data_IF_089573149709
#
_entry.id   IF_089573149709
#
_cell.length_a   1.000
_cell.length_b   1.000
_cell.length_c   1.000
_cell.angle_alpha   90.00
_cell.angle_beta   90.00
_cell.angle_gamma   90.00
#
_symmetry.space_group_name_H-M   'P 1'
#
loop_
_entity.id
_entity.type
_entity.pdbx_description
1 polymer ?
#
# COMPACT_ATOMS: atom_id res chain seq x y z
N UNK A 1 9.18 9.87 3.70
CA UNK A 1 8.09 8.88 4.32
C UNK A 1 7.55 7.92 2.95
N UNK A 2 6.68 9.05 1.97
CA UNK A 2 6.25 8.56 0.55
C UNK A 2 7.46 8.08 -0.13
N UNK A 3 8.17 8.85 -0.46
CA UNK A 3 9.56 8.22 -1.00
C UNK A 3 10.24 6.73 -0.76
N UNK A 4 10.15 6.62 0.66
CA UNK A 4 11.02 5.13 0.75
C UNK A 4 9.76 4.38 0.84
N UNK A 5 8.52 4.70 0.88
CA UNK A 5 7.10 3.36 0.43
C UNK A 5 7.11 3.57 -1.06
N UNK A 6 7.44 3.92 -2.06
CA UNK A 6 7.52 3.49 -3.35
C UNK A 6 9.30 3.12 -3.32
N UNK A 7 10.19 3.45 -3.19
CA UNK A 7 11.34 2.15 -3.17
C UNK A 7 10.97 1.30 -2.27
N UNK A 8 10.21 0.33 -1.43
CA UNK A 8 9.70 -0.45 -1.33
C UNK A 8 9.07 -0.83 -1.96
N UNK A 9 8.10 -0.58 -2.49
CA UNK A 9 7.30 -1.30 -3.36
C UNK A 9 8.15 -1.67 -4.39
N UNK A 10 8.63 -0.74 -5.36
CA UNK A 10 9.88 -1.06 -6.52
C UNK A 10 10.68 -2.49 -6.24
N UNK A 11 11.61 -2.67 -5.04
CA UNK A 11 12.43 -3.54 -4.62
C UNK A 11 11.23 -5.01 -4.20
N UNK A 12 10.26 -5.01 -3.57
CA UNK A 12 9.51 -5.77 -3.41
C UNK A 12 9.07 -6.63 -4.94
N UNK A 13 8.07 -5.79 -6.13
CA UNK A 13 8.01 -6.16 -7.32
C UNK A 13 9.26 -6.47 -7.78
N UNK A 14 10.49 -6.71 -7.68
CA UNK A 14 11.88 -6.64 -8.21
C UNK A 14 12.11 -8.09 -7.74
N UNK A 15 11.58 -8.56 -6.42
CA UNK A 15 11.80 -9.85 -5.79
C UNK A 15 11.14 -10.59 -6.37
N UNK A 16 9.58 -10.04 -5.97
CA UNK A 16 8.56 -10.88 -7.20
C UNK A 16 8.90 -11.31 -8.78
N UNK A 17 9.26 -10.50 -9.55
CA UNK A 17 9.89 -11.03 -10.55
C UNK A 17 11.14 -12.16 -10.57
N UNK A 18 11.80 -11.82 -9.72
CA UNK A 18 12.97 -12.69 -9.27
C UNK A 18 13.03 -14.19 -9.16
N UNK A 19 11.57 -14.40 -8.82
CA UNK A 19 11.12 -15.54 -7.72
C UNK A 19 10.80 -16.99 -8.60
N UNK A 20 11.59 -17.92 -8.47
CA UNK A 20 11.51 -18.97 -9.54
C UNK A 20 10.72 -19.90 -8.84
N UNK A 21 9.86 -19.45 -7.75
CA UNK A 21 8.96 -20.56 -7.27
C UNK A 21 7.35 -20.55 -7.75
N UNK A 22 7.50 -18.77 -8.18
CA UNK A 22 6.17 -18.23 -8.49
C UNK A 22 5.94 -18.59 -9.98
N UNK A 23 4.95 -18.86 -10.78
CA UNK A 23 4.35 -19.25 -11.60
C UNK A 23 3.87 -17.94 -12.57
N UNK A 24 4.34 -17.33 -13.96
CA UNK A 24 3.74 -16.50 -14.67
C UNK A 24 2.49 -15.25 -13.83
N UNK A 25 1.28 -16.29 -14.10
CA UNK A 25 -0.04 -15.59 -13.66
C UNK A 25 0.49 -15.06 -12.03
N UNK A 26 0.71 -15.78 -11.27
CA UNK A 26 0.80 -15.21 -9.46
C UNK A 26 2.28 -13.77 -9.84
N UNK A 27 2.99 -14.10 -10.53
CA UNK A 27 3.81 -13.28 -10.44
C UNK A 27 3.08 -11.95 -10.66
N UNK A 28 2.41 -11.99 -11.80
CA UNK A 28 1.46 -11.11 -12.47
C UNK A 28 0.54 -10.24 -11.22
N UNK A 29 -0.48 -11.18 -10.88
CA UNK A 29 -1.16 -11.18 -9.83
C UNK A 29 -0.81 -10.13 -8.34
N UNK A 30 0.37 -10.37 -8.39
CA UNK A 30 1.23 -10.29 -6.82
C UNK A 30 1.57 -8.85 -7.00
N UNK A 31 2.58 -8.52 -8.55
CA UNK A 31 2.84 -6.98 -9.18
C UNK A 31 1.23 -6.39 -8.94
N UNK A 32 0.16 -6.52 -8.90
CA UNK A 32 -0.82 -5.60 -9.11
C UNK A 32 -1.02 -5.34 -7.93
N UNK A 33 -1.31 -6.36 -7.04
CA UNK A 33 -1.50 -6.39 -6.06
C UNK A 33 -0.34 -5.18 -4.88
N UNK A 34 0.67 -5.30 -5.30
CA UNK A 34 1.79 -4.28 -4.75
C UNK A 34 1.57 -2.15 -5.10
N UNK A 35 1.00 -2.70 -6.54
CA UNK A 35 0.43 -1.58 -6.85
C UNK A 35 -0.43 -0.82 -6.29
N UNK A 36 -1.41 -1.43 -5.80
CA UNK A 36 -2.90 -1.19 -5.01
C UNK A 36 -2.47 -0.81 -4.06
N UNK A 37 -1.07 -0.68 -3.50
CA UNK A 37 -0.97 -0.44 -1.77
C UNK A 37 -1.44 0.82 -1.80
N UNK A 38 -2.58 1.40 -1.02
CA UNK A 38 -2.78 2.80 -0.73
C UNK A 38 -1.80 2.93 0.58
N UNK A 39 -0.65 4.03 0.71
CA UNK A 39 0.13 4.62 1.57
C UNK A 39 -0.45 5.93 2.13
N UNK A 40 -1.05 5.79 3.51
CA UNK A 40 -1.27 6.72 3.91
C UNK A 40 -0.47 7.04 5.58
N UNK A 41 0.48 8.19 5.29
CA UNK A 41 1.14 7.96 6.41
C UNK A 41 0.90 9.25 7.19
N UNK A 42 1.36 9.17 8.59
CA UNK A 42 1.41 10.23 9.69
C UNK A 42 -0.29 10.16 10.06
N UNK A 43 -1.21 11.53 9.84
CA UNK A 43 -2.31 11.41 10.39
C UNK A 43 -3.44 11.25 9.05
N UNK A 44 -4.73 10.75 9.57
CA UNK A 44 -5.57 10.55 8.46
C UNK A 44 -6.09 12.11 7.81
N UNK A 45 -6.98 12.67 6.60
CA UNK A 45 -6.63 13.87 5.68
C UNK A 45 -7.94 14.14 6.77
N UNK A 46 -8.67 13.55 7.38
CA UNK A 46 -9.91 13.92 7.71
C UNK A 46 -9.86 14.22 9.16
N UNK A 47 -8.84 14.29 9.99
CA UNK A 47 -8.20 14.43 11.52
C UNK A 47 -8.66 15.88 12.14
N UNK A 48 -8.99 16.57 10.89
CA UNK A 48 -9.76 18.36 11.13
C UNK A 48 -10.96 18.52 11.29
N UNK A 49 -11.61 17.40 10.54
CA UNK A 49 -13.37 17.07 10.20
C UNK A 49 -13.89 16.77 12.03
N UNK A 50 -14.80 18.08 12.38
CA UNK A 50 -14.77 17.27 13.57
C UNK A 50 -16.37 16.33 13.26
N UNK A 51 -16.86 16.46 12.67
CA UNK A 51 -18.01 15.54 12.28
C UNK A 51 -17.40 13.91 11.80
N UNK A 52 -16.66 14.02 11.11
CA UNK A 52 -16.07 12.33 10.77
C UNK A 52 -15.02 12.12 12.46
N UNK A 53 -14.56 12.99 12.76
CA UNK A 53 -13.86 12.70 14.03
C UNK A 53 -15.17 12.26 15.44
N UNK A 54 -16.06 13.37 15.18
CA UNK A 54 -17.50 12.32 16.13
C UNK A 54 -18.14 11.22 15.60
N UNK A 55 -18.09 10.90 14.47
CA UNK A 55 -18.67 9.97 13.86
C UNK A 55 -17.69 8.38 13.99
N UNK A 56 -15.97 8.73 13.94
CA UNK A 56 -15.55 7.47 14.59
C UNK A 56 -14.91 7.56 15.52
N UNK A 57 -15.59 7.85 16.24
CA UNK A 57 -15.43 7.81 18.01
C UNK A 57 -16.91 7.39 18.73
N UNK A 58 -18.00 7.47 17.34
CA UNK A 58 -19.16 7.09 18.15
C UNK A 58 -19.56 5.89 17.72
N UNK A 59 -18.61 4.77 16.86
CA UNK A 59 -18.90 3.68 16.45
C UNK A 59 -20.06 3.05 15.68
#
# INVERSE_FOLDING_TARGET
IVTMTETIKRTLKHKIEQSNWLSRPAKRALKQKVSAINTLPGIPDWHDDQKALNNYYKG
#
